data_IF_353645160989
#
_entry.id   IF_353645160989
#
_cell.length_a   1.000
_cell.length_b   1.000
_cell.length_c   1.000
_cell.angle_alpha   90.00
_cell.angle_beta   90.00
_cell.angle_gamma   90.00
#
_symmetry.space_group_name_H-M   'P 1'
#
loop_
_entity.id
_entity.type
_entity.pdbx_description
1 polymer ?
#
# COMPACT_ATOMS: atom_id res chain seq x y z
N UNK A 1 -9.51 -17.88 1.46
CA UNK A 1 -8.24 -18.19 2.70
C UNK A 1 -7.63 -19.31 2.65
N UNK A 2 -7.95 -20.41 2.51
CA UNK A 2 -6.86 -21.55 2.68
C UNK A 2 -5.75 -21.47 1.33
N UNK A 3 -6.22 -21.65 -0.09
CA UNK A 3 -5.39 -20.75 -1.33
C UNK A 3 -4.18 -19.85 -0.87
N UNK A 4 -4.82 -18.76 0.07
CA UNK A 4 -3.71 -17.67 -0.18
C UNK A 4 -2.57 -18.29 1.37
N UNK A 5 -3.26 -18.97 2.09
CA UNK A 5 -2.28 -19.79 2.90
C UNK A 5 -0.46 -20.83 2.58
N UNK A 6 -1.55 -21.28 1.91
CA UNK A 6 -0.46 -22.43 1.27
C UNK A 6 0.26 -21.60 -0.13
N UNK A 7 -0.21 -21.17 -0.73
CA UNK A 7 0.61 -20.10 -1.36
C UNK A 7 1.59 -19.63 -0.35
N UNK A 8 1.47 -18.78 0.60
CA UNK A 8 2.41 -17.90 0.93
C UNK A 8 3.59 -18.52 1.72
N UNK A 9 2.94 -19.84 2.09
CA UNK A 9 4.16 -21.15 2.55
C UNK A 9 5.12 -21.54 1.23
N UNK A 10 4.63 -21.41 0.27
CA UNK A 10 5.36 -22.11 -0.78
C UNK A 10 6.41 -21.11 -1.10
N UNK A 11 5.61 -19.94 -1.37
CA UNK A 11 6.75 -18.82 -1.99
C UNK A 11 7.14 -18.02 -0.79
N UNK A 12 7.26 -18.59 0.71
CA UNK A 12 7.93 -17.74 2.15
C UNK A 12 9.83 -17.42 1.76
N UNK A 13 10.45 -17.67 0.46
CA UNK A 13 11.97 -17.43 0.45
C UNK A 13 11.80 -16.83 -1.19
N UNK A 14 11.06 -16.86 -2.05
CA UNK A 14 10.44 -15.90 -2.89
C UNK A 14 11.34 -14.56 -2.93
N UNK A 15 12.65 -13.95 -3.86
CA UNK A 15 13.12 -12.80 -3.99
C UNK A 15 12.43 -11.84 -4.09
N UNK A 16 11.95 -10.66 -3.78
CA UNK A 16 11.20 -9.86 -4.08
C UNK A 16 11.72 -8.26 -4.21
N UNK A 17 13.20 -8.40 -4.32
CA UNK A 17 14.12 -7.64 -5.41
C UNK A 17 14.59 -6.44 -3.96
N UNK A 18 14.14 -7.38 -2.96
CA UNK A 18 15.73 -6.55 -1.51
C UNK A 18 15.45 -7.97 -0.69
N UNK A 19 16.55 -8.04 -0.46
CA UNK A 19 16.84 -8.90 0.71
C UNK A 19 16.79 -8.38 2.07
N UNK A 20 15.68 -9.01 2.82
CA UNK A 20 14.72 -9.03 4.10
C UNK A 20 14.57 -10.32 4.25
N UNK A 21 14.61 -10.29 5.96
CA UNK A 21 14.23 -11.04 6.52
C UNK A 21 12.52 -11.08 7.03
N UNK A 22 12.40 -9.86 6.53
CA UNK A 22 10.92 -9.35 7.19
C UNK A 22 9.97 -9.32 6.02
N UNK A 23 8.70 -9.67 6.53
CA UNK A 23 7.50 -9.53 5.67
C UNK A 23 7.47 -8.17 5.11
N UNK A 24 7.21 -8.19 3.84
CA UNK A 24 7.24 -6.60 3.27
C UNK A 24 5.40 -6.53 2.56
N UNK A 25 4.68 -6.01 2.88
CA UNK A 25 3.57 -5.76 2.41
C UNK A 25 3.06 -4.73 1.38
N UNK A 26 2.87 -4.07 0.31
CA UNK A 26 2.00 -2.93 -0.67
C UNK A 26 0.94 -3.10 -0.43
N UNK A 27 0.04 -2.23 -0.22
CA UNK A 27 -0.99 -1.54 0.47
C UNK A 27 -1.54 -0.65 -0.46
N UNK A 28 -2.47 -0.95 -1.44
CA UNK A 28 -2.70 -0.09 -2.10
C UNK A 28 -4.38 -0.52 -2.93
N UNK A 29 -5.01 0.56 -4.19
CA UNK A 29 -6.15 0.37 -4.28
C UNK A 29 -6.46 0.74 -5.67
N UNK A 30 -7.64 0.52 -6.06
CA UNK A 30 -7.72 0.15 -7.69
C UNK A 30 -9.44 0.24 -7.41
N UNK A 31 -9.73 1.40 -8.84
CA UNK A 31 -11.41 1.38 -8.64
C UNK A 31 -11.47 0.30 -10.44
N UNK A 32 -12.43 -0.04 -10.15
CA UNK A 32 -13.33 -0.98 -11.24
C UNK A 32 -14.86 -0.65 -11.32
N UNK A 33 -14.41 0.38 -12.69
CA UNK A 33 -15.62 0.91 -12.81
C UNK A 33 -16.57 -0.34 -13.61
N UNK A 34 -17.99 0.01 -13.36
CA UNK A 34 -18.99 -1.30 -13.34
C UNK A 34 -20.24 -0.41 -14.38
N UNK A 35 -21.07 -1.22 -15.18
CA UNK A 35 -22.25 -0.70 -16.18
C UNK A 35 -23.06 -0.48 -15.20
N UNK A 36 -23.59 1.00 -15.23
CA UNK A 36 -24.54 1.71 -14.98
C UNK A 36 -25.70 0.83 -14.55
N UNK A 37 -26.25 0.44 -15.70
CA UNK A 37 -27.41 0.01 -15.75
C UNK A 37 -27.38 -1.69 -15.03
N UNK A 38 -26.48 -1.93 -14.30
CA UNK A 38 -26.10 -2.98 -13.82
C UNK A 38 -25.94 -3.15 -12.11
N UNK A 39 -25.29 -1.94 -11.69
CA UNK A 39 -24.94 -1.91 -10.15
C UNK A 39 -25.69 -0.27 -9.35
N UNK A 40 -26.89 -0.47 -9.38
CA UNK A 40 -27.36 0.76 -8.34
C UNK A 40 -26.72 1.00 -7.14
N UNK A 41 -26.02 0.40 -6.80
CA UNK A 41 -25.55 0.37 -5.61
C UNK A 41 -23.78 0.83 -5.62
N UNK A 42 -23.34 0.72 -6.33
CA UNK A 42 -21.69 1.01 -7.08
C UNK A 42 -22.12 2.64 -7.17
N UNK A 43 -22.77 3.81 -7.13
CA UNK A 43 -22.84 4.96 -7.68
C UNK A 43 -21.61 5.64 -6.74
N UNK A 44 -21.16 6.01 -8.12
CA UNK A 44 -19.64 6.72 -8.10
C UNK A 44 -20.02 8.03 -8.25
N UNK A 45 -20.78 8.29 -9.33
CA UNK A 45 -20.68 9.81 -10.01
C UNK A 45 -22.13 9.70 -10.88
N UNK A 46 -23.36 10.86 -10.89
CA UNK A 46 -24.33 10.59 -11.54
C UNK A 46 -24.12 9.80 -13.25
N UNK A 47 -23.67 9.23 -13.55
CA UNK A 47 -23.20 8.57 -14.62
C UNK A 47 -22.61 7.14 -14.64
N UNK A 48 -21.95 7.18 -13.30
CA UNK A 48 -20.97 5.97 -13.38
C UNK A 48 -20.69 5.29 -12.46
N UNK A 49 -21.41 3.48 -12.18
CA UNK A 49 -20.98 2.78 -10.92
C UNK A 49 -19.86 2.43 -10.94
N UNK A 50 -19.08 2.61 -9.87
CA UNK A 50 -17.94 1.73 -9.63
C UNK A 50 -17.39 1.32 -8.42
N UNK A 51 -16.89 -0.13 -8.06
CA UNK A 51 -15.93 -0.52 -6.69
C UNK A 51 -14.84 -0.08 -6.27
N UNK A 52 -14.16 0.22 -5.50
CA UNK A 52 -13.18 0.07 -5.20
C UNK A 52 -12.53 -1.56 -4.53
N UNK A 53 -11.36 -1.76 -4.81
CA UNK A 53 -10.44 -2.83 -4.25
C UNK A 53 -9.39 -2.46 -3.72
N UNK A 54 -9.38 -3.02 -2.10
CA UNK A 54 -8.23 -2.55 -1.35
C UNK A 54 -7.50 -3.74 -1.17
N UNK A 55 -6.15 -3.75 -1.59
CA UNK A 55 -5.51 -5.15 -1.60
C UNK A 55 -4.32 -5.32 -0.68
N UNK A 56 -4.24 -5.64 0.66
CA UNK A 56 -2.67 -5.98 0.90
C UNK A 56 -2.02 -7.03 0.54
N UNK A 57 -1.15 -6.59 -0.35
CA UNK A 57 -0.03 -7.76 -1.07
C UNK A 57 0.98 -8.12 -0.94
N UNK A 58 1.65 -9.34 0.01
CA UNK A 58 2.50 -9.61 0.40
C UNK A 58 3.27 -9.80 -1.03
N UNK A 59 4.58 -9.10 -0.48
CA UNK A 59 5.49 -8.86 -1.87
C UNK A 59 6.48 -10.23 -2.14
N UNK A 60 6.54 -11.00 -1.38
CA UNK A 60 6.67 -12.48 -2.08
C UNK A 60 6.04 -13.18 -2.40
N UNK A 61 6.35 -13.60 -3.39
CA UNK A 61 5.54 -14.22 -4.42
C UNK A 61 3.99 -13.37 -4.59
N UNK A 62 4.19 -12.11 -4.73
CA UNK A 62 2.86 -11.37 -4.91
C UNK A 62 1.93 -11.86 -4.58
N UNK A 63 1.50 -12.33 -3.72
CA UNK A 63 0.11 -12.93 -2.59
C UNK A 63 -0.88 -11.81 -2.27
N UNK A 64 -2.05 -12.12 -3.05
CA UNK A 64 -3.25 -10.76 -2.31
C UNK A 64 -3.42 -11.34 -0.70
N UNK A 65 -3.08 -11.30 0.28
CA UNK A 65 -2.88 -11.33 1.98
C UNK A 65 -4.68 -10.74 2.26
N UNK A 66 -5.12 -9.58 1.82
CA UNK A 66 -6.33 -9.23 2.49
C UNK A 66 -6.33 -8.21 1.00
N UNK A 67 -7.72 -8.72 0.94
CA UNK A 67 -8.76 -7.91 -0.19
C UNK A 67 -10.23 -7.48 -0.08
N UNK A 68 -10.63 -5.83 0.31
CA UNK A 68 -11.84 -5.65 0.70
C UNK A 68 -12.52 -4.79 -0.49
N UNK A 69 -13.51 -4.58 -0.70
CA UNK A 69 -14.33 -4.27 -2.27
C UNK A 69 -15.70 -3.69 -1.39
N UNK A 70 -15.17 -2.21 -1.48
CA UNK A 70 -16.19 -1.25 -1.00
C UNK A 70 -16.51 -0.77 -2.22
N UNK A 71 -17.58 0.78 -1.85
CA UNK A 71 -18.18 1.44 -2.49
C UNK A 71 -16.86 2.64 -3.46
N UNK A 72 -17.03 2.87 -4.44
CA UNK A 72 -15.44 3.83 -4.85
C UNK A 72 -15.61 5.02 -3.88
N UNK A 73 -16.49 5.53 -3.26
CA UNK A 73 -16.71 6.46 -2.29
C UNK A 73 -15.55 6.44 -0.78
N UNK A 74 -15.73 5.36 -0.81
CA UNK A 74 -14.85 5.32 0.64
C UNK A 74 -13.45 5.57 0.55
N UNK A 75 -13.13 6.65 1.18
CA UNK A 75 -11.13 6.87 1.44
C UNK A 75 -10.61 5.64 1.41
N UNK A 76 -9.66 6.02 0.44
CA UNK A 76 -8.89 4.43 1.07
C UNK A 76 -8.05 4.33 2.73
N UNK A 77 -7.81 5.51 2.96
CA UNK A 77 -7.51 5.46 4.15
C UNK A 77 -8.41 4.50 5.51
N UNK A 78 -9.34 4.90 5.34
CA UNK A 78 -10.14 4.05 6.25
C UNK A 78 -10.36 2.27 6.14
N UNK A 79 -9.70 1.51 5.49
CA UNK A 79 -9.20 0.57 5.24
C UNK A 79 -8.23 0.39 6.30
N UNK A 80 -7.36 1.14 6.32
CA UNK A 80 -6.03 0.77 7.87
C UNK A 80 -6.87 0.49 9.21
N UNK A 81 -7.97 1.28 9.47
CA UNK A 81 -8.87 0.60 10.56
C UNK A 81 -9.75 -0.64 10.33
N UNK A 82 -9.61 -1.36 9.26
CA UNK A 82 -9.90 -2.81 9.18
C UNK A 82 -8.30 -3.99 8.98
N UNK A 83 -7.50 -3.40 9.07
CA UNK A 83 -6.60 -4.23 8.76
C UNK A 83 -5.66 -4.79 10.66
N UNK A 84 -4.81 -5.69 10.60
CA UNK A 84 -4.65 -6.51 11.64
C UNK A 84 -3.39 -5.99 10.84
N UNK A 85 -2.31 -5.88 11.95
CA UNK A 85 -0.72 -5.31 11.39
C UNK A 85 -0.21 -6.50 12.25
N UNK A 86 1.05 -7.22 11.33
CA UNK A 86 2.25 -8.29 11.74
C UNK A 86 2.73 -7.74 12.21
N UNK A 87 3.46 -7.88 13.47
CA UNK A 87 4.48 -7.43 14.63
C UNK A 87 5.74 -7.50 13.80
N UNK A 88 6.72 -6.72 13.31
CA UNK A 88 8.15 -6.64 12.83
C UNK A 88 7.62 -6.51 10.98
N UNK A 89 6.70 -6.97 10.58
CA UNK A 89 6.65 -6.73 8.95
C UNK A 89 6.34 -4.83 8.62
N UNK A 90 6.45 -4.63 7.57
CA UNK A 90 6.84 -3.40 6.84
C UNK A 90 5.52 -3.18 6.05
N UNK A 91 5.07 -2.07 5.84
CA UNK A 91 4.01 -1.35 5.05
C UNK A 91 4.08 -1.09 4.00
N UNK A 92 4.40 -1.03 3.11
CA UNK A 92 4.44 -0.05 2.03
C UNK A 92 3.62 1.16 1.66
N UNK A 93 2.83 1.88 1.41
CA UNK A 93 1.73 2.75 1.30
C UNK A 93 2.16 4.14 0.28
N UNK A 94 1.41 4.49 -0.12
CA UNK A 94 1.05 5.54 -1.09
C UNK A 94 0.14 6.80 -0.30
N UNK A 95 0.74 7.97 -0.64
CA UNK A 95 0.31 9.20 0.08
C UNK A 95 -1.11 9.35 1.01
N UNK A 96 -1.72 8.53 -0.24
CA UNK A 96 -3.30 8.47 0.22
C UNK A 96 -3.43 8.13 1.89
N UNK A 97 -2.72 7.20 2.02
CA UNK A 97 -2.79 6.47 3.53
C UNK A 97 -2.29 7.05 4.36
N UNK A 98 -1.53 8.24 4.25
CA UNK A 98 -0.93 9.20 5.05
C UNK A 98 -2.22 9.85 6.34
N UNK A 99 -2.81 9.47 7.32
CA UNK A 99 -3.30 9.17 8.63
C UNK A 99 -2.71 9.04 9.92
N UNK A 100 -1.89 10.25 10.56
CA UNK A 100 -0.88 9.90 11.56
C UNK A 100 -1.39 8.98 12.26
N UNK A 101 -2.80 9.12 13.07
CA UNK A 101 -2.93 8.74 14.18
C UNK A 101 -3.13 7.22 13.82
N UNK A 102 -3.45 6.73 12.48
CA UNK A 102 -3.50 5.44 12.02
C UNK A 102 -1.87 4.69 11.90
N UNK A 103 -1.41 5.53 11.58
CA UNK A 103 0.15 4.80 11.55
C UNK A 103 0.85 4.92 12.41
N UNK A 104 0.16 5.82 13.65
CA UNK A 104 0.90 5.43 15.00
C UNK A 104 0.16 4.17 15.90
N UNK A 105 -1.09 3.59 15.36
CA UNK A 105 -1.69 2.30 15.88
C UNK A 105 -0.83 1.23 15.23
N UNK A 106 -0.32 1.26 14.02
CA UNK A 106 0.08 0.54 13.41
C UNK A 106 1.87 0.25 13.92
N UNK A 107 2.46 1.43 14.20
CA UNK A 107 3.66 1.41 15.03
C UNK A 107 3.29 0.77 16.61
N UNK A 108 2.67 1.36 17.24
CA UNK A 108 2.21 0.58 18.29
C UNK A 108 2.10 -0.66 18.52
N UNK A 109 1.92 -1.60 17.39
CA UNK A 109 1.53 -2.65 16.60
C UNK A 109 2.91 -3.58 16.77
N UNK A 110 3.80 -3.03 16.78
CA UNK A 110 5.35 -3.23 16.42
C UNK A 110 5.64 -2.99 14.68
N UNK A 111 4.60 -2.68 14.09
CA UNK A 111 4.84 -3.01 12.94
C UNK A 111 6.02 -2.06 11.91
N UNK A 112 6.48 -2.00 10.93
CA UNK A 112 7.30 -0.59 9.87
C UNK A 112 6.31 -0.18 9.12
N UNK A 113 6.42 1.02 8.92
CA UNK A 113 5.75 1.47 7.78
C UNK A 113 6.98 2.34 6.28
N UNK A 114 6.64 2.11 5.05
CA UNK A 114 7.54 3.04 4.40
C UNK A 114 5.95 3.74 3.66
N UNK A 115 5.93 5.08 3.51
CA UNK A 115 4.90 5.84 3.42
C UNK A 115 5.35 7.21 2.46
N UNK A 116 4.94 7.41 0.96
CA UNK A 116 5.45 8.93 0.85
C UNK A 116 4.84 9.92 1.10
N UNK A 117 5.57 11.03 1.26
CA UNK A 117 4.99 11.80 1.99
C UNK A 117 4.31 12.92 1.03
N UNK A 118 3.29 13.95 1.52
CA UNK A 118 2.58 14.66 0.94
C UNK A 118 3.30 15.79 0.65
N UNK A 119 3.39 16.47 -0.57
CA UNK A 119 4.22 17.94 -1.69
C UNK A 119 4.47 18.78 -0.06
N UNK A 120 3.06 19.03 0.51
CA UNK A 120 3.65 19.82 1.78
C UNK A 120 3.34 19.59 3.13
N UNK A 121 4.48 18.60 3.26
CA UNK A 121 4.85 17.82 4.78
C UNK A 121 5.27 18.85 5.59
N UNK A 122 4.77 19.31 6.87
CA UNK A 122 5.51 20.22 8.00
C UNK A 122 6.14 19.18 9.07
N UNK A 123 6.97 19.70 8.99
CA UNK A 123 7.96 18.90 10.37
C UNK A 123 9.34 19.43 10.23
N UNK A 124 9.87 19.57 11.87
CA UNK A 124 10.80 20.13 12.30
C UNK A 124 12.17 19.01 11.98
N UNK A 125 13.30 18.93 11.38
CA UNK A 125 14.42 18.79 11.22
C UNK A 125 14.97 18.66 12.92
N UNK A 126 15.41 17.07 13.35
CA UNK A 126 15.63 17.19 14.71
C UNK A 126 17.27 16.72 14.34
N UNK A 127 17.81 15.95 13.01
CA UNK A 127 18.48 14.74 13.46
C UNK A 127 19.03 15.00 11.55
N UNK A 128 20.42 15.10 10.99
CA UNK A 128 20.40 14.32 9.91
C UNK A 128 21.65 13.42 9.40
N UNK A 129 21.21 12.51 8.98
CA UNK A 129 22.44 11.68 8.51
C UNK A 129 22.85 11.60 7.29
N UNK A 130 24.91 11.49 7.06
CA UNK A 130 25.38 11.81 6.41
C UNK A 130 24.50 10.46 4.97
N UNK A 131 24.66 11.05 3.75
CA UNK A 131 23.64 10.21 2.31
C UNK A 131 25.06 10.13 1.53
N UNK A 132 25.17 8.80 0.97
CA UNK A 132 26.04 8.79 -0.71
C UNK A 132 25.07 9.69 -1.62
N UNK A 133 25.18 10.57 -2.16
CA UNK A 133 24.36 11.24 -3.06
C UNK A 133 24.39 10.48 -4.29
N UNK A 134 25.29 9.95 -4.52
CA UNK A 134 25.90 8.88 -5.89
C UNK A 134 24.40 7.81 -6.26
N UNK A 135 23.85 7.30 -4.72
CA UNK A 135 22.91 6.45 -5.21
C UNK A 135 21.75 6.86 -5.42
N UNK A 136 21.61 8.01 -5.32
CA UNK A 136 20.73 8.72 -5.74
C UNK A 136 19.93 9.87 -4.37
N UNK A 137 20.11 8.86 -3.46
CA UNK A 137 19.70 9.67 -2.12
C UNK A 137 20.46 10.78 -1.88
N UNK A 138 19.32 11.92 -1.40
CA UNK A 138 19.48 13.32 -1.20
C UNK A 138 19.64 13.44 0.46
N UNK A 139 18.82 12.98 0.90
CA UNK A 139 19.06 13.40 2.32
C UNK A 139 18.18 12.18 3.08
N UNK A 140 18.80 11.52 4.40
CA UNK A 140 18.18 11.07 5.46
C UNK A 140 18.23 11.53 6.97
N UNK A 141 16.77 11.94 7.74
CA UNK A 141 16.70 12.92 8.40
C UNK A 141 16.04 12.58 9.58
N UNK A 142 15.94 12.47 10.58
CA UNK A 142 15.04 12.45 12.30
C UNK A 142 14.33 13.69 12.16
N UNK A 143 13.39 13.61 12.24
CA UNK A 143 11.94 14.61 11.84
C UNK A 143 10.62 14.29 13.38
N UNK A 144 10.56 15.48 13.86
CA UNK A 144 9.34 15.77 14.20
C UNK A 144 8.10 16.23 13.67
N UNK A 145 7.23 15.95 13.94
CA UNK A 145 5.94 16.66 13.43
C UNK A 145 6.09 17.91 13.90
N UNK A 146 5.44 19.26 13.56
CA UNK A 146 5.64 20.25 14.32
C UNK A 146 3.64 21.04 14.28
N UNK A 147 2.98 20.31 13.16
CA UNK A 147 1.66 20.83 13.20
C UNK A 147 0.74 19.84 14.81
N UNK A 148 0.06 20.91 15.21
CA UNK A 148 -0.68 20.19 16.64
C UNK A 148 -1.31 19.10 16.91
N UNK A 149 -2.09 19.11 15.57
CA UNK A 149 -3.16 17.95 14.84
C UNK A 149 -2.58 16.95 15.00
N UNK A 150 -1.28 16.16 13.65
CA UNK A 150 -0.68 15.63 13.16
C UNK A 150 0.31 14.67 14.68
N UNK A 151 0.66 16.18 15.06
CA UNK A 151 1.51 15.46 16.38
C UNK A 151 0.77 14.82 17.59
N UNK A 152 -0.52 15.15 17.27
CA UNK A 152 -1.15 14.53 18.94
C UNK A 152 -1.60 12.85 18.15
N UNK A 153 -1.49 12.90 16.84
CA UNK A 153 -1.78 11.61 16.19
C UNK A 153 -0.48 10.52 16.39
N UNK A 154 0.53 11.20 16.26
CA UNK A 154 1.93 10.81 15.56
C UNK A 154 2.66 11.35 16.62
N UNK A 155 3.04 11.03 18.14
CA UNK A 155 3.93 12.20 18.92
C UNK A 155 5.06 11.60 18.92
N UNK A 156 5.03 10.35 18.43
CA UNK A 156 6.91 9.50 18.03
C UNK A 156 7.83 10.28 17.08
N UNK A 157 9.19 10.10 17.03
CA UNK A 157 10.31 11.07 15.99
C UNK A 157 9.45 9.67 14.59
N UNK A 158 9.79 10.31 13.55
CA UNK A 158 9.53 9.58 11.86
C UNK A 158 10.86 10.25 11.49
N UNK A 159 11.27 9.41 10.86
CA UNK A 159 12.55 8.88 9.41
C UNK A 159 12.04 9.91 8.22
N UNK A 160 12.43 10.72 7.69
CA UNK A 160 12.18 11.16 6.67
C UNK A 160 13.42 10.93 5.02
N UNK A 161 13.40 10.06 4.71
CA UNK A 161 14.82 9.54 3.35
C UNK A 161 14.04 10.44 1.96
N UNK A 162 14.86 11.40 1.52
CA UNK A 162 14.86 12.15 0.19
C UNK A 162 15.76 11.35 -0.99
N UNK A 163 14.99 10.32 -1.87
CA UNK A 163 15.28 10.13 -2.80
C UNK A 163 15.74 10.57 -3.95
N UNK A 164 16.14 10.99 -5.14
CA UNK A 164 16.24 11.43 -6.70
C UNK A 164 16.18 9.72 -7.47
N UNK A 165 14.97 9.20 -7.94
CA UNK A 165 14.63 8.38 -8.39
C UNK A 165 15.36 8.38 -10.59
N UNK A 166 15.87 8.07 -10.68
CA UNK A 166 17.34 8.28 -12.04
C UNK A 166 15.98 7.64 -12.70
N UNK A 167 15.43 6.43 -12.61
CA UNK A 167 14.77 6.00 -14.18
C UNK A 167 13.62 6.71 -13.86
N UNK A 168 13.03 7.13 -13.23
CA UNK A 168 11.38 7.78 -12.88
C UNK A 168 11.60 8.95 -13.41
N UNK A 169 12.80 9.54 -13.57
CA UNK A 169 13.59 11.64 -13.09
C UNK A 169 12.60 11.76 -12.08
N UNK A 170 11.88 11.34 -11.13
CA UNK A 170 11.26 12.33 -9.75
C UNK A 170 12.08 12.17 -8.66
N UNK A 171 11.70 13.71 -7.92
CA UNK A 171 12.28 13.68 -6.35
C UNK A 171 10.65 12.54 -5.51
N UNK A 172 11.37 11.82 -4.43
CA UNK A 172 10.98 10.97 -3.70
C UNK A 172 10.76 11.37 -2.32
N UNK A 173 9.49 11.79 -1.62
CA UNK A 173 9.87 11.66 -0.30
C UNK A 173 9.30 10.99 0.51
N UNK A 174 10.43 9.57 1.33
CA UNK A 174 9.47 8.97 2.08
C UNK A 174 9.38 8.93 3.74
N UNK A 175 8.27 8.74 4.23
CA UNK A 175 8.54 8.45 5.63
C UNK A 175 8.12 7.35 6.30
N UNK A 176 8.93 6.89 7.55
CA UNK A 176 9.30 5.83 8.29
C UNK A 176 9.23 5.91 9.70
N UNK A 177 8.77 4.84 10.41
CA UNK A 177 8.81 4.66 11.52
C UNK A 177 9.92 3.43 11.94
N UNK A 178 10.62 3.01 10.58
CA UNK A 178 11.77 2.06 10.59
C UNK A 178 13.29 2.73 10.94
N UNK A 179 14.11 3.03 11.96
CA UNK A 179 15.43 3.35 11.83
C UNK A 179 16.47 2.65 11.93
N UNK A 180 16.16 1.39 11.65
CA UNK A 180 17.24 0.31 11.44
C UNK A 180 17.90 0.17 10.14
N UNK A 181 17.05 0.18 9.11
CA UNK A 181 17.45 -0.58 7.64
C UNK A 181 18.26 0.93 7.27
N UNK A 182 19.34 0.68 6.21
CA UNK A 182 19.61 1.53 5.42
C UNK A 182 18.72 2.25 4.63
N UNK A 183 19.16 3.80 4.41
CA UNK A 183 18.63 4.65 3.71
C UNK A 183 17.94 4.61 2.21
N UNK A 184 18.94 3.73 1.79
CA UNK A 184 18.77 3.46 0.19
C UNK A 184 17.98 2.06 0.06
N UNK A 185 18.10 0.92 1.01
CA UNK A 185 16.83 0.46 1.04
C UNK A 185 15.75 0.46 1.22
N UNK A 186 15.08 1.67 2.21
CA UNK A 186 13.97 2.23 2.69
C UNK A 186 13.13 3.04 1.19
N UNK A 187 14.18 3.22 0.42
CA UNK A 187 13.80 3.82 -1.38
C UNK A 187 14.01 2.87 -2.06
N UNK A 188 14.61 1.45 -2.10
CA UNK A 188 14.26 0.40 -2.60
C UNK A 188 12.89 -0.71 -2.52
N UNK A 189 12.80 -0.51 -1.05
CA UNK A 189 11.60 -1.10 -0.66
C UNK A 189 10.27 -0.08 -1.24
N UNK A 190 10.59 0.80 -1.36
CA UNK A 190 9.31 1.88 -1.58
C UNK A 190 9.11 1.67 -3.22
N UNK A 191 10.04 1.28 -4.02
CA UNK A 191 10.33 0.87 -5.68
C UNK A 191 9.34 -0.41 -5.38
N UNK A 192 9.38 -1.40 -4.56
CA UNK A 192 8.62 -2.44 -4.87
C UNK A 192 7.19 -2.26 -4.58
N UNK A 193 6.68 -1.39 -4.00
CA UNK A 193 5.13 -0.89 -4.08
C UNK A 193 5.03 -0.99 -5.64
N UNK A 194 5.69 -1.17 -6.28
CA UNK A 194 4.96 -1.14 -7.87
C UNK A 194 3.98 -2.48 -8.12
N UNK A 195 4.72 -3.55 -7.76
CA UNK A 195 3.78 -5.06 -7.82
C UNK A 195 2.76 -4.91 -7.12
N UNK A 196 1.62 -4.49 -6.47
CA UNK A 196 0.55 -4.07 -6.67
C UNK A 196 -0.15 -3.57 -7.72
N UNK A 197 0.40 -2.72 -8.39
CA UNK A 197 -0.28 -2.15 -9.77
C UNK A 197 -0.21 -3.36 -10.73
N UNK A 198 0.29 -3.79 -10.72
CA UNK A 198 1.38 -5.60 -11.92
C UNK A 198 -0.49 -6.52 -11.16
N UNK A 199 -0.11 -6.61 -10.18
CA UNK A 199 -1.70 -7.25 -9.50
C UNK A 199 -2.64 -6.87 -10.34
N UNK A 200 -3.34 -5.40 -9.36
CA UNK A 200 -4.15 -5.22 -10.52
C UNK A 200 -4.62 -4.64 -11.93
N UNK A 201 -3.27 -4.51 -12.67
CA UNK A 201 -3.06 -4.60 -14.05
C UNK A 201 -3.77 -6.04 -14.57
N UNK A 202 -3.56 -7.44 -14.03
CA UNK A 202 -3.44 -8.51 -14.28
C UNK A 202 -5.05 -9.15 -13.58
N UNK A 203 -5.51 -8.86 -12.46
CA UNK A 203 -7.29 -8.95 -12.39
C UNK A 203 -7.91 -8.08 -13.08
N UNK A 204 -7.67 -6.44 -13.79
CA UNK A 204 -8.53 -6.00 -14.59
C UNK A 204 -8.49 -6.35 -15.65
N UNK A 205 -7.60 -7.43 -16.31
CA UNK A 205 -7.39 -7.86 -17.54
C UNK A 205 -8.11 -8.97 -17.50
N UNK A 206 -7.91 -10.06 -16.29
CA UNK A 206 -9.18 -11.12 -16.29
C UNK A 206 -10.31 -11.66 -15.79
N UNK A 207 -10.54 -9.97 -15.10
CA UNK A 207 -12.08 -9.97 -14.83
C UNK A 207 -13.19 -9.83 -15.75
N UNK A 208 -12.67 -9.48 -16.74
CA UNK A 208 -13.65 -9.58 -18.12
C UNK A 208 -14.55 -8.43 -17.87
N UNK A 209 -14.73 -7.44 -17.18
CA UNK A 209 -15.24 -5.98 -16.33
C UNK A 209 -16.12 -5.61 -17.25
N UNK A 210 -16.19 -6.07 -18.67
CA UNK A 210 -17.46 -5.53 -19.05
C UNK A 210 -18.68 -6.61 -19.59
N UNK A 211 -18.99 -7.68 -18.83
CA UNK A 211 -19.75 -8.65 -18.93
C UNK A 211 -20.02 -9.32 -17.59
N UNK A 212 -20.29 -8.41 -16.60
CA UNK A 212 -20.41 -9.24 -15.00
C UNK A 212 -22.04 -9.88 -15.36
N UNK A 213 -21.80 -11.50 -14.87
CA UNK A 213 -22.74 -12.52 -14.98
C UNK A 213 -24.29 -11.95 -13.86
N UNK A 214 -24.08 -10.72 -13.23
CA UNK A 214 -25.16 -10.48 -12.21
C UNK A 214 -24.36 -9.34 -11.26
N UNK A 215 -25.78 -8.57 -11.02
CA UNK A 215 -26.00 -7.09 -10.67
C UNK A 215 -25.74 -6.97 -9.37
N UNK A 216 -26.12 -8.11 -8.79
CA UNK A 216 -26.17 -7.47 -7.49
C UNK A 216 -24.19 -7.70 -6.76
N UNK A 217 -24.22 -7.08 -5.33
CA UNK A 217 -23.25 -7.07 -4.50
C UNK A 217 -22.52 -8.62 -4.28
N UNK A 218 -23.14 -9.39 -4.14
CA UNK A 218 -22.51 -10.64 -4.13
C UNK A 218 -21.97 -11.24 -5.36
N UNK A 219 -22.59 -10.95 -6.62
CA UNK A 219 -22.34 -11.18 -8.02
C UNK A 219 -21.42 -10.15 -7.89
N UNK A 220 -21.08 -9.97 -8.34
CA UNK A 220 -19.78 -8.59 -8.44
C UNK A 220 -18.36 -9.34 -7.14
N UNK A 221 -19.03 -9.28 -6.35
CA UNK A 221 -17.88 -9.78 -5.04
C UNK A 221 -17.89 -11.26 -5.57
N UNK A 222 -18.19 -12.33 -5.88
CA UNK A 222 -17.85 -13.44 -6.13
C UNK A 222 -17.23 -13.60 -7.45
N UNK A 223 -17.20 -12.74 -8.73
CA UNK A 223 -16.32 -12.53 -9.77
C UNK A 223 -15.22 -11.96 -9.39
N UNK A 224 -15.20 -11.22 -8.22
CA UNK A 224 -13.44 -10.42 -7.89
C UNK A 224 -12.96 -11.89 -7.57
N UNK A 225 -13.54 -12.42 -6.74
CA UNK A 225 -12.85 -13.81 -5.49
C UNK A 225 -12.61 -14.72 -6.60
N UNK A 226 -13.33 -15.23 -7.63
CA UNK A 226 -13.01 -16.28 -8.41
C UNK A 226 -11.49 -15.66 -9.32
N UNK A 227 -11.50 -14.67 -9.92
CA UNK A 227 -10.63 -13.80 -10.52
C UNK A 227 -8.69 -13.54 -9.28
N UNK A 228 -9.20 -13.56 -8.00
CA UNK A 228 -8.39 -13.79 -7.18
C UNK A 228 -7.23 -14.89 -7.02
N UNK A 229 -8.96 -15.99 -6.92
CA UNK A 229 -8.56 -17.62 -6.65
C UNK A 229 -7.44 -18.10 -7.80
N UNK A 230 -7.46 -17.06 -9.13
CA UNK A 230 -7.48 -17.95 -10.20
C UNK A 230 -6.03 -17.22 -10.37
N UNK A 231 -5.66 -16.08 -9.83
CA UNK A 231 -4.65 -15.38 -10.23
C UNK A 231 -3.27 -16.13 -8.78
N UNK A 232 -3.85 -16.77 -7.78
CA UNK A 232 -3.50 -17.46 -6.70
C UNK A 232 -3.12 -19.06 -7.38
N UNK A 233 -3.31 -19.32 -7.90
CA UNK A 233 -3.75 -20.70 -8.49
C UNK A 233 -2.27 -21.20 -9.81
N UNK A 234 -2.35 -19.71 -10.79
CA UNK A 234 -1.37 -19.74 -11.52
C UNK A 234 -0.28 -19.12 -11.36
#
# INVERSE_FOLDING_TARGET
HMLIRVARALYRDEPFGVELNQTVYALDATTIDLCLSLVPWGQFRRQKSAVKLHTLLDLRGSIPTVVIVTGAQIHEVNILDQLFWEAGAIYLMDRAYLDFRRLYRLHQSGAFFVARAKKRFDCQRLFSQPVDKTTGLRSDQIVSLNNPIPKRGYPERLRRVRYYDHTSQKRLVFLTNNFLLPALTIAKLYQCRWQVELFFRWIKQHLRIKAFYGTSKNAVSTQIWIAISVYVLV
#
